data_IF_416376523014
#
_entry.id   IF_416376523014
#
_cell.length_a   1.000
_cell.length_b   1.000
_cell.length_c   1.000
_cell.angle_alpha   90.00
_cell.angle_beta   90.00
_cell.angle_gamma   90.00
#
_symmetry.space_group_name_H-M   'P 1'
#
loop_
_entity.id
_entity.type
_entity.pdbx_description
1 polymer ?
#
# COMPACT_ATOMS: atom_id res chain seq x y z
N UNK A 1 37.62 -24.85 5.07
CA UNK A 1 36.47 -24.12 6.16
C UNK A 1 35.95 -24.46 6.97
N UNK A 2 36.12 -24.09 8.36
CA UNK A 2 35.64 -24.55 9.36
C UNK A 2 34.04 -25.25 9.20
N UNK A 3 33.81 -26.43 10.01
CA UNK A 3 32.67 -26.84 10.22
C UNK A 3 31.15 -26.08 10.21
N UNK A 4 31.63 -24.94 11.75
CA UNK A 4 30.44 -23.91 12.32
C UNK A 4 30.04 -22.79 11.19
N UNK A 5 31.05 -22.62 9.88
CA UNK A 5 30.42 -21.45 9.06
C UNK A 5 29.37 -22.22 8.33
N UNK A 6 29.60 -23.33 7.88
CA UNK A 6 28.82 -23.96 7.18
C UNK A 6 27.47 -24.25 7.59
N UNK A 7 26.94 -24.44 8.77
CA UNK A 7 25.53 -24.78 9.50
C UNK A 7 25.65 -23.33 9.99
N UNK A 8 25.73 -22.27 10.10
CA UNK A 8 25.15 -21.21 10.10
C UNK A 8 24.57 -20.71 8.77
N UNK A 9 25.23 -21.17 7.77
CA UNK A 9 25.04 -20.57 6.13
C UNK A 9 23.70 -21.37 6.19
N UNK A 10 23.20 -22.79 6.11
CA UNK A 10 22.39 -23.65 6.22
C UNK A 10 21.28 -23.25 6.68
N UNK A 11 21.78 -22.88 8.28
CA UNK A 11 20.41 -21.98 8.86
C UNK A 11 19.62 -21.04 8.03
N UNK A 12 20.76 -20.26 8.01
CA UNK A 12 20.07 -18.73 7.19
C UNK A 12 19.47 -19.15 6.01
N UNK A 13 19.88 -20.28 5.10
CA UNK A 13 19.26 -20.42 4.26
C UNK A 13 18.14 -21.06 4.57
N UNK A 14 17.80 -21.99 4.93
CA UNK A 14 16.54 -23.14 6.01
C UNK A 14 15.84 -21.75 6.33
N UNK A 15 15.95 -20.31 7.15
CA UNK A 15 15.34 -19.46 7.60
C UNK A 15 14.71 -18.10 6.68
N UNK A 16 15.76 -18.09 5.28
CA UNK A 16 15.39 -17.33 4.43
C UNK A 16 14.09 -18.02 3.46
N UNK A 17 14.54 -19.26 3.19
CA UNK A 17 13.64 -20.07 2.93
C UNK A 17 11.88 -20.26 3.41
N UNK A 18 11.88 -20.72 4.76
CA UNK A 18 10.49 -20.23 5.39
C UNK A 18 9.59 -18.70 5.24
N UNK A 19 10.84 -17.96 5.06
CA UNK A 19 10.28 -16.60 5.12
C UNK A 19 9.82 -16.47 4.20
N UNK A 20 10.25 -16.95 2.90
CA UNK A 20 10.37 -16.46 1.61
C UNK A 20 8.76 -17.25 1.38
N UNK A 21 8.36 -18.63 1.84
CA UNK A 21 7.60 -19.16 1.71
C UNK A 21 5.94 -18.54 2.18
N UNK A 22 5.99 -18.36 3.69
CA UNK A 22 4.81 -17.42 4.09
C UNK A 22 5.33 -16.12 3.12
N UNK A 23 5.77 -15.67 2.81
CA UNK A 23 5.67 -14.05 1.49
C UNK A 23 4.66 -14.60 0.28
N UNK A 24 5.30 -15.24 -0.10
CA UNK A 24 4.49 -15.99 -1.08
C UNK A 24 3.10 -16.45 -0.96
N UNK A 25 2.80 -16.81 0.58
CA UNK A 25 1.91 -16.86 1.11
C UNK A 25 0.74 -15.16 1.10
N UNK A 26 1.38 -14.68 1.92
CA UNK A 26 0.91 -13.40 1.95
C UNK A 26 0.72 -12.35 0.49
N UNK A 27 1.77 -12.24 -0.23
CA UNK A 27 1.68 -12.24 -1.63
C UNK A 27 0.40 -12.29 -2.55
N UNK A 28 0.01 -14.00 -2.24
CA UNK A 28 -1.26 -14.18 -2.71
C UNK A 28 -2.42 -13.67 -1.74
N UNK A 29 -2.35 -13.46 -0.40
CA UNK A 29 -3.50 -13.26 0.32
C UNK A 29 -3.21 -11.32 -0.38
N UNK A 30 -2.42 -11.01 -0.95
CA UNK A 30 -2.21 -9.36 -1.03
C UNK A 30 -2.41 -8.86 -2.90
N UNK A 31 -2.53 -10.10 -3.69
CA UNK A 31 -2.84 -10.42 -4.77
C UNK A 31 -4.87 -10.31 -4.78
N UNK A 32 -4.92 -11.31 -3.83
CA UNK A 32 -6.58 -11.61 -3.96
C UNK A 32 -7.55 -10.07 -3.18
N UNK A 33 -6.59 -9.33 -2.14
CA UNK A 33 -6.92 -8.19 -1.69
C UNK A 33 -6.72 -7.21 -2.72
N UNK A 34 -5.71 -6.64 -3.34
CA UNK A 34 -5.99 -5.69 -4.53
C UNK A 34 -6.94 -5.91 -5.84
N UNK A 35 -7.05 -6.93 -5.53
CA UNK A 35 -7.64 -7.46 -7.27
C UNK A 35 -9.28 -6.87 -6.29
N UNK A 36 -9.72 -7.23 -4.89
CA UNK A 36 -10.98 -6.13 -4.49
C UNK A 36 -10.93 -4.48 -4.49
N UNK A 37 -9.80 -3.99 -4.92
CA UNK A 37 -9.91 -2.44 -4.86
C UNK A 37 -10.25 -2.02 -6.10
N UNK A 38 -9.38 -2.68 -7.02
CA UNK A 38 -9.08 -1.99 -8.76
C UNK A 38 -10.97 -2.71 -8.91
N UNK A 39 -11.09 -4.01 -8.47
CA UNK A 39 -12.98 -3.78 -8.85
C UNK A 39 -13.74 -2.82 -8.88
N UNK A 40 -13.78 -2.32 -7.06
CA UNK A 40 -14.13 -1.49 -6.99
C UNK A 40 -14.23 -0.35 -7.50
N UNK A 41 -13.27 0.25 -8.01
CA UNK A 41 -13.04 1.84 -8.98
C UNK A 41 -13.61 1.05 -10.20
N UNK A 42 -13.28 0.20 -10.97
CA UNK A 42 -13.85 0.07 -11.89
C UNK A 42 -15.67 -0.31 -12.47
N UNK A 43 -16.15 -0.47 -11.09
CA UNK A 43 -17.37 -0.79 -11.02
C UNK A 43 -18.04 0.43 -10.85
N UNK A 44 -17.18 1.60 -9.81
CA UNK A 44 -17.85 2.50 -9.55
C UNK A 44 -17.50 3.60 -11.05
N UNK A 45 -16.81 3.08 -12.10
CA UNK A 45 -16.82 4.02 -13.26
C UNK A 45 -17.93 3.50 -13.59
N UNK A 46 -18.18 1.95 -14.02
CA UNK A 46 -19.13 1.45 -15.28
C UNK A 46 -20.91 1.99 -14.54
N UNK A 47 -21.14 1.97 -13.29
CA UNK A 47 -22.06 2.76 -12.59
C UNK A 47 -22.31 4.00 -12.83
N UNK A 48 -21.46 4.61 -13.45
CA UNK A 48 -22.21 6.63 -14.10
C UNK A 48 -22.18 6.23 -15.74
N UNK A 49 -21.18 5.64 -15.99
CA UNK A 49 -21.64 5.32 -17.73
C UNK A 49 -22.76 4.89 -18.07
N UNK A 50 -22.84 3.57 -16.98
CA UNK A 50 -24.74 3.31 -17.35
C UNK A 50 -26.25 3.85 -16.54
N UNK A 51 -25.94 4.53 -15.91
CA UNK A 51 -26.63 5.53 -15.30
C UNK A 51 -26.97 7.23 -16.07
N UNK A 52 -25.61 7.20 -17.09
CA UNK A 52 -25.58 8.04 -18.17
C UNK A 52 -26.42 8.08 -19.09
N UNK A 53 -26.41 6.54 -19.63
CA UNK A 53 -27.04 5.95 -20.69
C UNK A 53 -28.46 5.75 -20.15
N UNK A 54 -28.90 5.20 -19.03
CA UNK A 54 -30.39 5.67 -18.88
C UNK A 54 -30.90 6.75 -18.42
N UNK A 55 -30.30 7.55 -17.87
CA UNK A 55 -30.88 8.94 -18.09
C UNK A 55 -31.22 9.46 -19.82
N UNK A 56 -29.76 9.45 -20.36
CA UNK A 56 -30.21 9.78 -21.68
C UNK A 56 -31.09 9.22 -22.47
N UNK A 57 -31.48 7.53 -22.24
CA UNK A 57 -32.22 6.75 -22.66
C UNK A 57 -33.91 7.43 -21.99
N UNK A 58 -34.40 7.17 -20.39
CA UNK A 58 -35.56 8.15 -20.25
C UNK A 58 -35.53 9.71 -21.32
N UNK A 59 -34.88 10.43 -21.11
CA UNK A 59 -35.35 11.48 -21.66
C UNK A 59 -35.53 11.33 -23.07
N UNK A 60 -35.31 10.60 -24.04
CA UNK A 60 -34.70 10.65 -25.63
C UNK A 60 -36.51 9.26 -25.79
N UNK A 61 -36.91 8.49 -25.22
CA UNK A 61 -38.01 7.53 -25.32
C UNK A 61 -39.53 7.35 -24.20
N UNK A 62 -39.23 8.30 -23.46
CA UNK A 62 -40.31 8.04 -22.64
C UNK A 62 -40.64 7.11 -21.38
N UNK A 63 -41.29 6.87 -20.67
CA UNK A 63 -41.43 5.54 -19.53
C UNK A 63 -43.03 4.96 -19.63
N UNK A 64 -43.73 6.27 -20.48
CA UNK A 64 -45.25 6.17 -19.82
C UNK A 64 -46.12 5.91 -21.16
N UNK A 65 -45.70 6.06 -22.40
CA UNK A 65 -46.68 5.65 -23.59
C UNK A 65 -47.34 4.34 -23.83
N UNK A 66 -47.80 3.90 -23.09
CA UNK A 66 -48.41 2.24 -23.25
C UNK A 66 -49.45 1.95 -24.09
N UNK A 67 -48.93 2.22 -25.64
CA UNK A 67 -49.98 1.99 -26.43
C UNK A 67 -49.35 1.24 -27.48
N UNK A 68 -48.37 1.01 -27.25
CA UNK A 68 -47.42 -0.05 -28.14
C UNK A 68 -46.90 -0.90 -27.95
N UNK A 69 -46.98 -2.69 -28.59
CA UNK A 69 -46.33 -3.53 -27.96
C UNK A 69 -45.06 -3.47 -27.51
N UNK A 70 -44.49 -2.48 -28.26
CA UNK A 70 -42.93 -2.89 -28.19
C UNK A 70 -42.55 -2.33 -27.08
N UNK A 71 -43.02 -1.80 -25.90
CA UNK A 71 -43.07 -0.71 -24.67
C UNK A 71 -42.67 -1.18 -23.81
N UNK A 72 -43.38 -2.40 -23.87
CA UNK A 72 -43.42 -3.42 -23.30
C UNK A 72 -41.90 -4.53 -22.90
N UNK A 73 -41.52 -4.53 -24.15
CA UNK A 73 -40.23 -5.30 -24.09
C UNK A 73 -38.79 -3.99 -23.99
N UNK A 74 -39.10 -3.18 -24.66
CA UNK A 74 -38.46 -1.69 -23.45
C UNK A 74 -38.30 -1.46 -22.04
N UNK A 75 -39.62 -2.20 -21.27
CA UNK A 75 -40.02 -1.47 -20.04
C UNK A 75 -39.09 -2.79 -19.10
N UNK A 76 -39.15 -3.56 -19.87
CA UNK A 76 -38.65 -5.07 -19.47
C UNK A 76 -37.08 -5.19 -19.38
N UNK A 77 -36.78 -5.12 -20.41
CA UNK A 77 -35.36 -4.41 -20.44
C UNK A 77 -34.59 -3.45 -19.53
N UNK A 78 -35.72 -2.19 -19.45
CA UNK A 78 -34.86 -1.68 -18.94
C UNK A 78 -35.34 -1.52 -17.04
N UNK A 79 -35.72 -2.40 -16.64
CA UNK A 79 -36.03 -3.18 -15.19
C UNK A 79 -35.09 -4.02 -14.97
N UNK A 80 -34.44 -4.56 -16.00
CA UNK A 80 -33.36 -5.53 -16.03
C UNK A 80 -32.05 -5.20 -15.90
N UNK A 81 -32.00 -3.67 -16.22
CA UNK A 81 -31.09 -2.86 -16.20
C UNK A 81 -30.95 -2.55 -15.06
N UNK A 82 -31.88 -1.97 -13.71
CA UNK A 82 -32.23 -1.17 -13.05
C UNK A 82 -32.01 -2.11 -11.69
N UNK A 83 -32.35 -3.62 -12.04
CA UNK A 83 -32.14 -4.59 -10.99
C UNK A 83 -30.93 -4.91 -10.60
N UNK A 84 -29.73 -5.19 -12.16
CA UNK A 84 -28.83 -5.52 -12.25
C UNK A 84 -27.55 -4.13 -11.63
N UNK A 85 -28.06 -3.27 -12.06
CA UNK A 85 -26.98 -1.99 -11.43
C UNK A 85 -27.10 -1.80 -9.83
N UNK A 86 -28.57 -1.94 -9.01
CA UNK A 86 -29.00 -2.52 -7.49
C UNK A 86 -28.11 -3.48 -7.17
N UNK A 87 -28.28 -4.07 -7.76
CA UNK A 87 -27.48 -5.77 -7.01
C UNK A 87 -26.25 -5.40 -6.97
N UNK A 88 -25.43 -4.94 -7.58
CA UNK A 88 -24.18 -4.85 -8.35
C UNK A 88 -23.52 -3.52 -7.11
N UNK A 89 -24.66 -2.65 -6.57
CA UNK A 89 -24.51 -1.80 -5.56
C UNK A 89 -24.18 -2.65 -4.25
N UNK A 90 -25.09 -3.38 -4.31
CA UNK A 90 -25.40 -4.43 -3.11
C UNK A 90 -24.01 -5.48 -3.00
N UNK A 91 -23.50 -5.63 -4.11
CA UNK A 91 -21.95 -6.75 -4.03
C UNK A 91 -20.96 -5.80 -3.44
N UNK A 92 -20.92 -4.72 -4.11
CA UNK A 92 -19.73 -3.75 -3.67
C UNK A 92 -20.13 -3.02 -1.97
N UNK A 93 -21.17 -3.05 -1.98
CA UNK A 93 -21.63 -2.68 0.21
C UNK A 93 -20.78 -4.16 0.56
N UNK A 94 -21.04 -5.64 -0.30
CA UNK A 94 -21.73 -6.45 0.92
C UNK A 94 -19.95 -7.23 0.87
N UNK A 95 -19.07 -6.74 -0.11
CA UNK A 95 -17.41 -6.89 0.03
C UNK A 95 -16.58 -5.93 0.52
N UNK A 96 -17.19 -5.58 1.58
CA UNK A 96 -16.41 -4.92 2.69
C UNK A 96 -16.00 -6.35 4.32
N UNK A 97 -16.97 -7.47 3.58
CA UNK A 97 -16.83 -8.16 5.14
C UNK A 97 -16.35 -9.64 4.14
N UNK A 98 -16.27 -10.25 4.64
CA UNK A 98 -14.95 -11.63 4.71
C UNK A 98 -15.28 -12.95 3.69
N UNK A 99 -14.44 -13.93 3.08
CA UNK A 99 -14.84 -14.77 2.32
C UNK A 99 -15.92 -15.02 1.49
N UNK A 100 -17.26 -15.36 2.25
CA UNK A 100 -18.40 -15.24 2.21
C UNK A 100 -19.05 -15.02 0.54
N UNK A 101 -18.83 -13.63 0.37
CA UNK A 101 -18.94 -12.98 -0.42
C UNK A 101 -18.99 -13.35 -2.01
N UNK A 102 -17.77 -14.15 -2.15
CA UNK A 102 -17.52 -14.56 -3.77
C UNK A 102 -18.59 -15.99 -4.08
N UNK A 103 -18.60 -16.70 -3.22
CA UNK A 103 -19.92 -17.69 -3.09
C UNK A 103 -21.25 -16.60 -3.75
N UNK A 104 -21.26 -15.64 -2.95
CA UNK A 104 -22.94 -15.25 -2.59
C UNK A 104 -23.12 -14.47 -4.50
N UNK A 105 -21.66 -13.74 -4.99
CA UNK A 105 -21.56 -13.32 -6.29
C UNK A 105 -21.60 -14.08 -7.20
N UNK A 106 -21.07 -15.73 -7.23
CA UNK A 106 -21.16 -16.50 -7.80
C UNK A 106 -22.55 -17.42 -8.09
N UNK A 107 -23.43 -17.43 -7.21
CA UNK A 107 -24.92 -17.67 -7.24
C UNK A 107 -25.76 -16.72 -7.85
N UNK A 108 -25.36 -14.96 -7.66
CA UNK A 108 -26.00 -14.07 -7.99
C UNK A 108 -26.17 -14.36 -9.11
N UNK A 109 -24.57 -14.44 -9.83
CA UNK A 109 -24.14 -14.56 -11.51
C UNK A 109 -25.10 -15.75 -12.05
N UNK A 110 -25.12 -16.68 -11.80
CA UNK A 110 -26.05 -18.00 -12.04
C UNK A 110 -27.57 -17.87 -11.86
N UNK A 111 -28.41 -17.30 -10.85
CA UNK A 111 -29.48 -16.98 -11.32
C UNK A 111 -29.96 -15.84 -12.29
N UNK A 112 -29.00 -14.22 -12.32
CA UNK A 112 -28.63 -13.92 -13.58
C UNK A 112 -28.91 -14.60 -15.08
N UNK A 113 -28.16 -15.68 -15.51
CA UNK A 113 -27.95 -16.08 -16.07
C UNK A 113 -29.49 -17.06 -16.25
N UNK A 114 -30.03 -18.09 -15.57
CA UNK A 114 -30.67 -18.26 -15.57
C UNK A 114 -32.15 -17.34 -16.29
N UNK A 115 -32.43 -16.28 -15.21
CA UNK A 115 -33.11 -15.43 -16.12
C UNK A 115 -33.01 -14.84 -17.08
N UNK A 116 -31.89 -14.52 -17.44
CA UNK A 116 -31.82 -13.93 -19.27
C UNK A 116 -32.13 -15.34 -19.93
N UNK A 117 -31.61 -16.24 -19.34
CA UNK A 117 -32.42 -17.77 -20.56
C UNK A 117 -33.98 -18.16 -20.87
N UNK A 118 -34.47 -17.72 -19.35
CA UNK A 118 -36.26 -17.48 -19.48
C UNK A 118 -36.95 -16.27 -20.25
N UNK A 119 -36.01 -15.53 -20.41
CA UNK A 119 -36.79 -14.00 -20.87
C UNK A 119 -36.18 -14.14 -22.26
N UNK A 120 -34.86 -14.80 -22.85
CA UNK A 120 -34.72 -14.80 -24.13
C UNK A 120 -35.50 -15.97 -24.86
N UNK A 121 -35.93 -17.01 -23.95
CA UNK A 121 -36.96 -17.73 -24.30
C UNK A 121 -38.42 -17.39 -24.65
N UNK A 122 -38.98 -16.61 -23.79
CA UNK A 122 -40.05 -15.79 -23.99
C UNK A 122 -40.59 -14.97 -24.89
N UNK A 123 -39.21 -14.31 -25.28
CA UNK A 123 -39.11 -13.21 -26.38
C UNK A 123 -38.43 -13.85 -27.61
N UNK A 124 -38.53 -15.03 -28.02
CA UNK A 124 -38.27 -15.59 -29.15
C UNK A 124 -39.30 -15.87 -30.30
N UNK A 125 -41.00 -15.57 -29.86
CA UNK A 125 -41.52 -16.10 -30.92
C UNK A 125 -41.82 -15.15 -32.19
N UNK A 126 -41.35 -13.76 -31.96
CA UNK A 126 -41.13 -12.46 -32.85
C UNK A 126 -39.93 -11.78 -33.88
N UNK A 127 -39.23 -13.23 -33.63
CA UNK A 127 -38.17 -13.77 -34.36
C UNK A 127 -37.09 -12.28 -34.45
N UNK A 128 -37.11 -11.61 -33.04
CA UNK A 128 -35.73 -10.70 -32.79
C UNK A 128 -34.46 -11.17 -31.63
N UNK A 129 -33.54 -12.23 -32.52
CA UNK A 129 -32.50 -12.80 -31.51
C UNK A 129 -31.36 -12.23 -31.39
N UNK A 130 -31.95 -10.63 -30.91
CA UNK A 130 -30.43 -9.48 -30.38
C UNK A 130 -30.49 -9.63 -28.69
N UNK A 131 -31.55 -9.86 -27.76
CA UNK A 131 -30.92 -10.34 -26.76
C UNK A 131 -30.25 -11.12 -25.76
N UNK A 132 -30.03 -12.13 -27.39
CA UNK A 132 -28.96 -13.03 -26.51
C UNK A 132 -27.64 -12.21 -26.67
N UNK A 133 -27.25 -11.60 -27.38
CA UNK A 133 -25.75 -10.52 -27.70
C UNK A 133 -25.91 -9.30 -26.43
N UNK A 134 -26.97 -9.31 -25.96
CA UNK A 134 -26.80 -8.39 -24.93
C UNK A 134 -26.61 -8.88 -23.54
N UNK A 135 -26.82 -9.94 -23.59
CA UNK A 135 -26.62 -11.19 -22.53
C UNK A 135 -25.26 -11.62 -22.39
N UNK A 136 -24.51 -12.05 -23.76
CA UNK A 136 -23.57 -12.62 -24.05
C UNK A 136 -22.41 -11.02 -23.43
N UNK A 137 -22.98 -10.13 -23.83
CA UNK A 137 -21.78 -9.05 -23.42
C UNK A 137 -21.76 -8.76 -21.75
N UNK A 138 -22.99 -8.90 -21.00
CA UNK A 138 -23.28 -8.97 -19.66
C UNK A 138 -22.41 -9.75 -19.04
N UNK A 139 -22.14 -11.33 -20.04
CA UNK A 139 -21.12 -12.28 -19.52
C UNK A 139 -19.51 -12.28 -19.53
N UNK A 140 -19.71 -10.64 -20.62
CA UNK A 140 -18.34 -10.71 -20.69
C UNK A 140 -17.28 -10.02 -18.77
N UNK A 141 -18.61 -9.36 -18.61
CA UNK A 141 -18.23 -8.60 -17.19
C UNK A 141 -18.14 -9.46 -16.11
N UNK A 142 -18.65 -11.17 -16.10
CA UNK A 142 -17.91 -11.81 -14.54
C UNK A 142 -16.53 -12.20 -14.64
N UNK A 143 -15.97 -12.49 -16.02
CA UNK A 143 -15.04 -12.32 -16.57
C UNK A 143 -13.75 -11.48 -15.27
N UNK A 144 -14.23 -10.37 -15.07
CA UNK A 144 -13.33 -9.48 -14.18
C UNK A 144 -12.95 -10.32 -13.33
N UNK A 145 -13.52 -10.91 -12.46
CA UNK A 145 -13.81 -11.59 -10.93
C UNK A 145 -13.21 -12.95 -10.75
N UNK A 146 -13.31 -13.46 -11.56
CA UNK A 146 -13.22 -15.34 -11.31
C UNK A 146 -11.73 -15.44 -11.84
N UNK A 147 -11.93 -17.07 -10.98
CA UNK A 147 -10.70 -17.78 -11.97
C UNK A 147 -10.72 -18.60 -13.13
N UNK A 148 -9.86 -18.70 -13.34
CA UNK A 148 -10.23 -19.21 -15.30
C UNK A 148 -10.99 -20.68 -14.87
N UNK A 149 -10.55 -21.57 -14.45
CA UNK A 149 -11.06 -23.00 -14.69
C UNK A 149 -12.56 -22.86 -14.18
N UNK A 150 -12.77 -21.67 -12.65
CA UNK A 150 -14.16 -21.55 -12.68
C UNK A 150 -15.22 -20.60 -13.83
N UNK A 151 -14.69 -19.84 -14.29
CA UNK A 151 -15.58 -19.39 -15.48
C UNK A 151 -15.68 -20.09 -16.47
N UNK A 152 -15.20 -21.47 -17.17
CA UNK A 152 -14.71 -22.24 -18.07
C UNK A 152 -16.21 -22.97 -17.29
N UNK A 153 -16.20 -23.86 -16.34
CA UNK A 153 -17.09 -24.26 -15.63
C UNK A 153 -18.95 -23.84 -15.71
N UNK A 154 -18.79 -22.61 -15.08
CA UNK A 154 -19.89 -21.70 -15.23
C UNK A 154 -20.38 -21.26 -16.76
N UNK A 155 -18.98 -21.00 -17.49
CA UNK A 155 -19.91 -21.24 -19.41
C UNK A 155 -20.35 -22.34 -19.78
N UNK A 156 -19.87 -23.85 -19.07
CA UNK A 156 -20.30 -24.95 -19.29
C UNK A 156 -21.73 -25.33 -19.11
N UNK A 157 -21.60 -24.90 -17.74
CA UNK A 157 -23.37 -25.13 -16.91
C UNK A 157 -24.66 -24.30 -17.99
N UNK A 158 -23.85 -22.59 -18.20
CA UNK A 158 -25.33 -22.21 -18.51
C UNK A 158 -25.15 -22.72 -20.15
N UNK A 159 -24.53 -23.16 -21.01
CA UNK A 159 -24.64 -23.36 -22.17
C UNK A 159 -25.64 -24.79 -22.68
N UNK A 160 -25.59 -26.03 -21.15
CA UNK A 160 -26.04 -26.82 -21.27
C UNK A 160 -27.72 -26.68 -20.97
N UNK A 161 -28.01 -25.39 -19.64
CA UNK A 161 -29.15 -24.91 -19.65
C UNK A 161 -29.74 -24.59 -20.62
N UNK A 162 -28.90 -23.55 -21.28
CA UNK A 162 -29.88 -22.93 -22.97
C UNK A 162 -30.22 -23.92 -23.95
N UNK A 163 -29.05 -25.06 -23.90
CA UNK A 163 -29.73 -26.25 -24.83
C UNK A 163 -31.11 -26.54 -23.93
N UNK A 164 -31.09 -26.98 -22.91
CA UNK A 164 -32.51 -28.68 -22.03
C UNK A 164 -33.17 -26.83 -22.38
N UNK A 165 -33.26 -25.90 -22.13
CA UNK A 165 -34.69 -25.00 -21.93
C UNK A 165 -35.27 -24.45 -23.42
N UNK A 166 -34.38 -24.33 -24.15
CA UNK A 166 -34.43 -24.40 -25.62
C UNK A 166 -35.19 -25.36 -26.42
N UNK A 167 -34.55 -26.44 -26.30
CA UNK A 167 -35.23 -27.85 -26.72
C UNK A 167 -36.72 -28.17 -26.13
N UNK A 168 -36.39 -27.98 -25.14
CA UNK A 168 -38.10 -28.08 -24.05
C UNK A 168 -39.00 -27.22 -24.34
N UNK A 169 -38.94 -25.93 -25.11
CA UNK A 169 -39.60 -25.71 -25.91
C UNK A 169 -39.85 -25.39 -27.43
N UNK A 170 -39.38 -25.93 -27.41
CA UNK A 170 -39.69 -26.65 -29.19
C UNK A 170 -39.15 -25.27 -29.96
N UNK A 171 -37.99 -24.43 -29.57
CA UNK A 171 -37.68 -23.67 -29.93
C UNK A 171 -36.02 -23.53 -30.36
N UNK A 172 -35.74 -24.28 -30.24
CA UNK A 172 -34.13 -24.90 -30.50
C UNK A 172 -33.65 -24.61 -31.85
N UNK A 173 -32.72 -23.68 -32.23
CA UNK A 173 -32.02 -23.48 -33.47
C UNK A 173 -30.40 -23.69 -33.42
N UNK A 174 -29.88 -24.55 -34.42
CA UNK A 174 -28.53 -24.92 -34.26
C UNK A 174 -27.63 -24.10 -34.43
N UNK A 175 -27.74 -22.64 -35.51
CA UNK A 175 -27.25 -21.63 -35.84
C UNK A 175 -27.37 -20.47 -34.21
N UNK A 176 -27.93 -20.70 -33.66
CA UNK A 176 -28.08 -19.62 -32.39
C UNK A 176 -27.15 -20.67 -31.50
N UNK A 177 -27.07 -21.71 -31.56
CA UNK A 177 -25.97 -22.78 -30.71
C UNK A 177 -25.14 -22.22 -31.00
N UNK A 178 -24.33 -22.40 -31.73
CA UNK A 178 -23.17 -21.93 -32.74
C UNK A 178 -22.28 -20.85 -32.27
N UNK A 179 -23.56 -20.22 -32.87
CA UNK A 179 -23.15 -18.11 -32.05
C UNK A 179 -22.84 -18.32 -30.46
N UNK A 180 -23.51 -18.92 -29.85
CA UNK A 180 -23.24 -18.75 -28.33
C UNK A 180 -22.02 -19.53 -28.08
N UNK A 181 -22.03 -20.43 -28.40
CA UNK A 181 -20.71 -21.38 -28.07
C UNK A 181 -19.26 -20.16 -28.91
N UNK A 182 -19.45 -19.80 -29.94
CA UNK A 182 -18.13 -19.14 -29.97
C UNK A 182 -17.79 -17.61 -29.88
N UNK A 183 -19.23 -16.89 -29.11
CA UNK A 183 -18.76 -15.82 -28.29
C UNK A 183 -18.30 -16.65 -26.93
N UNK A 184 -18.73 -17.58 -25.95
CA UNK A 184 -18.30 -18.50 -24.94
C UNK A 184 -16.71 -18.80 -25.00
N UNK A 185 -16.39 -18.95 -26.26
CA UNK A 185 -14.99 -19.42 -26.45
C UNK A 185 -14.44 -18.36 -26.18
N UNK A 186 -14.23 -17.22 -26.81
CA UNK A 186 -13.84 -16.09 -26.79
C UNK A 186 -13.57 -15.50 -25.80
N UNK A 187 -14.78 -15.57 -24.91
CA UNK A 187 -14.87 -14.98 -23.64
C UNK A 187 -13.99 -15.28 -22.44
N UNK A 188 -13.96 -17.04 -22.52
CA UNK A 188 -12.94 -17.67 -22.34
C UNK A 188 -11.61 -17.16 -21.85
N UNK A 189 -11.12 -16.79 -23.69
CA UNK A 189 -9.84 -17.02 -24.18
C UNK A 189 -9.45 -15.03 -23.17
N UNK A 190 -10.16 -14.49 -23.27
CA UNK A 190 -10.14 -12.85 -22.76
C UNK A 190 -10.03 -13.19 -21.27
N UNK A 191 -10.72 -14.11 -20.79
CA UNK A 191 -10.64 -13.97 -19.17
C UNK A 191 -9.37 -14.83 -18.86
N UNK A 192 -8.92 -15.58 -19.72
CA UNK A 192 -7.81 -16.53 -19.08
C UNK A 192 -6.23 -15.55 -19.60
N UNK A 193 -6.61 -14.29 -20.52
CA UNK A 193 -5.03 -13.25 -21.16
C UNK A 193 -5.40 -12.38 -20.16
N UNK A 194 -6.07 -12.29 -19.33
CA UNK A 194 -6.48 -11.10 -18.41
C UNK A 194 -6.00 -11.55 -16.73
N UNK A 195 -5.97 -12.75 -16.86
CA UNK A 195 -6.20 -13.35 -15.16
C UNK A 195 -4.56 -13.28 -15.52
N UNK A 196 -3.67 -14.16 -16.43
CA UNK A 196 -2.26 -14.07 -16.31
C UNK A 196 -1.44 -12.79 -16.62
N UNK A 197 -2.42 -11.20 -17.04
CA UNK A 197 -1.60 -9.91 -17.26
C UNK A 197 -1.74 -9.42 -15.97
N UNK A 198 -2.96 -9.65 -15.18
CA UNK A 198 -3.07 -8.90 -13.55
C UNK A 198 -2.36 -9.50 -12.84
N UNK A 199 -2.02 -11.15 -13.14
CA UNK A 199 -1.17 -12.01 -11.90
C UNK A 199 0.29 -11.30 -12.02
N UNK A 200 0.80 -11.06 -13.34
CA UNK A 200 1.91 -10.67 -13.78
C UNK A 200 2.11 -9.00 -13.50
N UNK A 201 1.28 -8.52 -13.48
CA UNK A 201 1.35 -7.22 -13.37
C UNK A 201 1.76 -7.17 -11.29
N UNK A 202 0.49 -7.74 -10.61
CA UNK A 202 0.44 -7.75 -8.91
C UNK A 202 2.38 -8.26 -8.74
N UNK A 203 2.30 -8.96 -8.88
CA UNK A 203 3.86 -9.48 -8.76
C UNK A 203 4.83 -8.63 -9.26
N UNK A 204 4.75 -7.96 -10.42
CA UNK A 204 6.06 -6.90 -10.50
C UNK A 204 5.65 -5.72 -9.74
N UNK A 205 4.99 -5.51 -9.17
CA UNK A 205 4.81 -3.87 -8.58
C UNK A 205 4.88 -4.26 -7.10
N UNK A 206 4.90 -5.82 -6.79
CA UNK A 206 5.55 -6.22 -5.11
C UNK A 206 7.12 -6.58 -5.31
N UNK A 207 7.36 -6.61 -6.96
CA UNK A 207 8.86 -7.04 -6.43
C UNK A 207 9.34 -5.34 -7.05
N UNK A 208 8.75 -4.66 -7.79
CA UNK A 208 9.41 -2.87 -7.77
C UNK A 208 9.08 -2.46 -5.62
N UNK A 209 8.08 -2.32 -5.23
CA UNK A 209 8.30 -2.09 -4.05
C UNK A 209 8.86 -2.67 -2.98
N UNK A 210 9.22 -4.11 -3.15
CA UNK A 210 10.45 -4.50 -2.27
C UNK A 210 11.92 -3.94 -2.75
N UNK A 211 11.96 -3.75 -3.88
CA UNK A 211 13.29 -2.98 -4.55
C UNK A 211 13.70 -1.87 -3.72
N UNK A 212 12.42 -0.88 -3.86
CA UNK A 212 12.31 0.67 -3.32
C UNK A 212 12.58 0.37 -1.50
N UNK A 213 11.96 -0.13 -0.91
CA UNK A 213 12.37 -0.59 0.47
C UNK A 213 13.67 -1.31 0.55
N UNK A 214 14.10 -1.66 -0.06
CA UNK A 214 15.93 -2.42 0.36
C UNK A 214 16.69 -0.99 -0.71
N UNK A 215 16.52 -0.25 -1.05
CA UNK A 215 16.51 1.26 -1.27
C UNK A 215 16.60 1.94 -0.78
N UNK A 216 15.54 2.34 0.07
CA UNK A 216 15.30 2.91 0.78
C UNK A 216 16.47 2.83 1.98
N UNK A 217 16.20 1.15 2.76
CA UNK A 217 16.79 0.62 3.52
C UNK A 217 18.50 0.59 3.40
N UNK A 218 19.00 0.58 1.98
CA UNK A 218 20.29 1.06 1.81
C UNK A 218 20.67 2.41 1.83
N UNK A 219 20.00 3.47 1.75
CA UNK A 219 20.38 5.04 2.01
C UNK A 219 21.26 5.10 3.36
N UNK A 220 22.26 5.63 3.19
CA UNK A 220 23.41 5.82 4.35
C UNK A 220 22.97 7.05 4.78
N UNK A 221 22.32 7.60 4.49
CA UNK A 221 21.68 9.52 4.36
C UNK A 221 20.23 9.33 5.32
N UNK A 222 19.74 10.97 6.19
CA UNK A 222 18.70 11.45 5.95
C UNK A 222 18.44 11.69 4.59
N UNK A 223 17.05 11.74 4.42
CA UNK A 223 16.66 12.43 2.78
C UNK A 223 16.36 13.88 3.33
N UNK A 224 15.99 14.60 4.66
CA UNK A 224 15.50 15.31 4.92
C UNK A 224 16.32 16.70 5.39
N UNK A 225 17.58 16.21 5.98
CA UNK A 225 18.60 16.70 6.52
C UNK A 225 20.21 16.28 5.70
N UNK A 226 20.36 15.33 5.21
CA UNK A 226 21.24 14.88 4.29
C UNK A 226 22.55 14.38 5.11
N UNK A 227 22.44 14.37 6.48
CA UNK A 227 23.83 13.70 7.46
C UNK A 227 23.38 11.97 7.76
N UNK A 228 23.88 11.34 8.37
CA UNK A 228 24.18 10.14 8.40
C UNK A 228 22.82 9.66 8.65
N UNK A 229 22.13 8.74 8.45
CA UNK A 229 21.12 8.25 8.93
C UNK A 229 21.55 6.53 10.32
N UNK A 230 20.60 6.27 10.88
CA UNK A 230 20.56 4.84 11.75
C UNK A 230 20.76 3.94 11.02
N UNK A 231 21.24 3.88 9.55
CA UNK A 231 21.79 2.49 8.76
C UNK A 231 22.93 3.06 8.46
N UNK A 232 23.30 4.43 8.49
CA UNK A 232 25.54 4.82 8.44
C UNK A 232 25.82 4.64 9.83
N UNK A 233 24.67 4.88 11.07
CA UNK A 233 25.25 4.42 12.09
C UNK A 233 25.48 2.85 12.39
N UNK A 234 24.68 1.82 11.84
CA UNK A 234 24.80 0.51 11.88
C UNK A 234 26.17 -0.12 10.66
N UNK A 235 26.16 0.99 9.76
CA UNK A 235 27.32 0.28 9.09
C UNK A 235 28.83 0.44 9.87
N UNK A 236 28.81 1.97 10.59
CA UNK A 236 29.77 2.63 10.95
C UNK A 236 29.99 1.56 12.43
N UNK A 237 29.18 0.99 12.95
CA UNK A 237 29.57 0.47 14.37
C UNK A 237 30.65 -0.22 14.55
N UNK A 238 31.17 -1.29 14.01
CA UNK A 238 32.65 -1.70 13.80
C UNK A 238 33.39 -0.82 13.65
N UNK A 239 33.90 0.42 13.45
CA UNK A 239 34.71 1.37 13.08
C UNK A 239 35.25 2.21 14.60
N UNK A 240 34.51 1.77 15.41
CA UNK A 240 34.49 2.05 16.94
C UNK A 240 35.42 1.82 18.01
N UNK A 241 35.57 0.16 17.76
CA UNK A 241 36.28 -0.34 18.53
C UNK A 241 37.43 0.02 18.71
N UNK A 242 38.24 0.28 19.92
CA UNK A 242 39.36 0.41 20.03
C UNK A 242 39.71 2.04 20.42
N UNK A 243 38.99 3.05 20.12
CA UNK A 243 38.45 4.26 20.68
C UNK A 243 37.83 5.00 21.68
N UNK A 244 38.26 5.78 21.87
CA UNK A 244 37.45 6.61 22.88
C UNK A 244 36.80 7.59 22.33
N UNK A 245 35.53 8.10 22.63
CA UNK A 245 34.63 8.90 22.14
C UNK A 245 33.81 9.49 23.06
N UNK A 246 33.41 10.65 22.99
CA UNK A 246 32.41 11.77 23.52
C UNK A 246 30.90 11.10 22.50
N UNK A 247 29.86 10.81 22.91
CA UNK A 247 28.58 10.00 22.55
C UNK A 247 27.96 11.18 23.06
N UNK A 248 27.44 12.37 22.17
CA UNK A 248 25.82 13.15 22.72
C UNK A 248 24.67 12.80 22.01
N UNK A 249 23.39 12.35 22.78
CA UNK A 249 22.21 12.43 22.29
C UNK A 249 21.41 13.40 22.44
N UNK A 250 21.10 13.82 21.38
CA UNK A 250 20.54 15.16 21.31
C UNK A 250 18.74 15.32 20.76
N UNK A 251 18.46 16.08 20.91
CA UNK A 251 16.63 15.83 21.14
C UNK A 251 15.62 17.70 20.91
N UNK A 252 15.48 18.05 20.41
CA UNK A 252 14.65 18.90 19.49
C UNK A 252 13.44 18.91 20.84
N UNK A 253 13.15 20.05 21.67
CA UNK A 253 12.41 20.69 22.45
C UNK A 253 11.18 20.83 22.14
N UNK A 254 10.49 20.34 22.63
CA UNK A 254 8.77 20.50 22.27
C UNK A 254 8.61 20.32 20.70
N UNK A 255 9.56 19.48 20.18
CA UNK A 255 9.23 19.59 18.57
C UNK A 255 7.88 19.49 17.60
N UNK A 256 7.03 18.55 18.44
CA UNK A 256 5.42 18.37 18.26
C UNK A 256 4.71 19.29 18.40
N UNK A 257 4.70 20.18 19.55
CA UNK A 257 3.94 21.33 19.42
C UNK A 257 4.63 22.84 18.91
N UNK A 258 6.22 22.64 18.45
CA UNK A 258 6.50 23.35 17.56
C UNK A 258 5.79 23.33 16.18
N UNK A 259 5.79 22.02 15.26
CA UNK A 259 5.06 22.00 14.00
C UNK A 259 3.31 22.28 14.47
N UNK A 260 3.22 21.74 15.60
CA UNK A 260 1.28 22.39 15.61
C UNK A 260 1.21 23.86 15.87
N UNK A 261 2.21 24.45 16.22
CA UNK A 261 2.22 25.95 16.33
C UNK A 261 2.84 26.44 14.30
N UNK A 262 3.74 26.08 13.95
CA UNK A 262 4.32 26.56 12.82
C UNK A 262 4.09 25.73 12.14
N UNK A 263 3.86 24.59 11.94
CA UNK A 263 3.16 23.89 10.63
C UNK A 263 4.79 23.27 10.44
N UNK A 264 4.47 21.79 9.34
CA UNK A 264 5.88 20.59 9.33
C UNK A 264 6.76 21.49 8.40
N UNK A 265 6.25 22.52 7.42
CA UNK A 265 7.42 22.79 6.69
C UNK A 265 8.59 23.85 7.28
N UNK A 266 8.17 24.48 8.41
CA UNK A 266 8.63 24.95 9.34
C UNK A 266 9.38 24.13 9.93
N UNK A 267 8.60 23.18 10.92
CA UNK A 267 9.43 22.27 11.36
C UNK A 267 10.71 21.13 10.62
N UNK A 268 10.59 20.83 9.20
CA UNK A 268 11.79 20.49 8.06
C UNK A 268 12.84 21.48 8.47
N UNK A 269 12.69 22.79 8.38
CA UNK A 269 13.19 23.89 8.17
C UNK A 269 14.35 23.50 9.30
N UNK A 270 13.85 23.97 10.76
CA UNK A 270 14.50 23.77 12.05
C UNK A 270 15.51 22.54 12.11
N UNK A 271 15.15 21.12 11.47
CA UNK A 271 15.82 19.71 11.71
C UNK A 271 16.53 20.26 10.39
N UNK A 272 16.85 20.47 9.56
CA UNK A 272 17.47 21.02 8.76
C UNK A 272 18.95 21.77 9.54
N UNK A 273 18.05 22.64 9.83
CA UNK A 273 18.88 24.08 10.17
C UNK A 273 19.62 23.10 11.44
N UNK A 274 19.37 22.43 12.64
CA UNK A 274 19.79 21.64 13.70
C UNK A 274 21.21 20.80 13.19
N UNK A 275 20.66 20.08 11.98
CA UNK A 275 21.69 18.88 11.37
C UNK A 275 22.50 19.35 10.78
N UNK A 276 23.14 20.66 9.89
CA UNK A 276 23.52 21.79 9.32
C UNK A 276 24.71 22.31 10.54
N UNK A 277 24.11 22.60 11.86
CA UNK A 277 24.68 23.20 12.66
C UNK A 277 25.59 21.96 13.28
N UNK A 278 25.02 21.27 13.57
CA UNK A 278 25.59 19.71 13.97
C UNK A 278 26.90 19.42 13.18
N UNK A 279 26.61 19.03 11.79
CA UNK A 279 27.30 18.85 10.70
C UNK A 279 28.80 20.16 11.21
N UNK A 280 28.74 20.98 10.68
CA UNK A 280 29.72 21.69 10.52
C UNK A 280 30.30 21.79 11.86
N UNK A 281 30.05 21.90 12.85
CA UNK A 281 30.74 21.63 14.00
C UNK A 281 31.59 20.39 14.78
N UNK A 282 31.01 19.11 14.18
CA UNK A 282 31.23 18.13 14.51
C UNK A 282 32.14 17.35 13.92
N UNK A 283 31.36 17.35 12.38
CA UNK A 283 31.77 17.21 11.08
C UNK A 283 30.38 16.50 10.62
N UNK A 284 29.91 16.54 9.80
CA UNK A 284 29.00 15.68 9.07
C UNK A 284 29.06 13.72 8.78
N UNK A 285 30.42 13.52 9.03
CA UNK A 285 30.79 11.88 9.52
C UNK A 285 30.66 11.90 10.34
N UNK A 286 30.73 12.13 11.70
CA UNK A 286 29.98 12.68 13.17
C UNK A 286 28.87 12.27 13.68
N UNK A 287 27.53 12.56 12.93
CA UNK A 287 26.35 13.18 13.25
C UNK A 287 25.25 12.17 12.47
N UNK A 288 24.34 11.57 13.35
CA UNK A 288 23.88 11.12 12.72
C UNK A 288 21.83 11.38 13.27
N UNK A 289 20.82 10.96 12.04
CA UNK A 289 20.03 11.47 12.64
C UNK A 289 18.74 10.17 13.01
N UNK A 290 18.57 9.65 14.19
CA UNK A 290 18.14 8.71 14.59
C UNK A 290 16.54 8.12 14.17
N UNK A 291 15.82 9.79 14.21
CA UNK A 291 14.19 9.59 13.81
C UNK A 291 13.64 10.60 14.14
N UNK A 292 12.84 11.39 13.72
CA UNK A 292 12.03 12.26 14.13
C UNK A 292 13.09 13.31 14.43
N UNK A 293 12.86 13.77 15.60
CA UNK A 293 13.86 15.07 16.14
C UNK A 293 14.75 14.65 17.22
N UNK A 294 15.34 13.36 17.08
CA UNK A 294 16.49 12.75 17.61
C UNK A 294 17.62 12.93 16.93
N UNK A 295 19.04 13.33 17.55
CA UNK A 295 20.17 13.28 16.49
C UNK A 295 21.42 12.91 17.84
N UNK A 296 22.06 11.81 16.94
CA UNK A 296 23.45 11.48 18.18
C UNK A 296 24.99 12.01 17.30
N UNK A 297 25.72 12.20 18.01
CA UNK A 297 26.63 12.56 17.84
C UNK A 297 27.99 12.01 18.11
N UNK A 298 29.10 11.38 17.64
CA UNK A 298 29.99 10.74 18.32
C UNK A 298 31.34 10.74 17.98
N UNK A 299 32.02 11.31 18.55
CA UNK A 299 33.80 12.36 18.05
C UNK A 299 34.14 11.78 19.38
N UNK A 300 35.78 11.84 18.55
CA UNK A 300 37.11 11.53 19.47
C UNK A 300 37.09 13.14 20.30
N UNK A 301 36.54 14.10 20.26
CA UNK A 301 36.97 15.24 20.81
C UNK A 301 36.90 15.07 22.81
N UNK A 302 37.84 15.86 23.31
CA UNK A 302 37.67 16.16 24.49
C UNK A 302 36.64 16.44 25.15
N UNK A 303 36.21 16.19 26.56
CA UNK A 303 35.56 16.63 27.20
C UNK A 303 35.31 18.25 27.06
N UNK A 304 36.09 19.33 27.17
CA UNK A 304 36.02 21.13 26.67
C UNK A 304 35.36 20.92 25.44
N UNK A 305 36.53 20.72 24.86
CA UNK A 305 36.31 20.50 23.28
C UNK A 305 34.48 20.31 22.60
N UNK A 306 34.56 19.04 23.12
CA UNK A 306 32.74 18.67 23.10
C UNK A 306 31.73 19.57 23.34
N UNK A 307 31.87 20.08 24.62
CA UNK A 307 31.07 21.15 25.83
C UNK A 307 31.45 22.43 24.70
N UNK A 308 32.31 22.93 24.55
CA UNK A 308 32.38 24.35 24.09
C UNK A 308 31.80 24.30 22.32
N UNK A 309 31.86 23.18 21.74
CA UNK A 309 30.97 23.18 20.80
C UNK A 309 29.55 22.94 20.78
N UNK A 310 29.12 22.28 21.88
CA UNK A 310 27.63 22.55 21.97
C UNK A 310 27.42 23.55 22.71
N UNK A 311 28.10 24.48 23.17
CA UNK A 311 27.22 25.27 23.82
C UNK A 311 27.33 26.64 22.47
N UNK A 312 28.21 27.22 21.58
CA UNK A 312 27.71 27.69 20.58
C UNK A 312 26.89 27.32 19.77
N UNK A 313 26.47 25.73 19.77
CA UNK A 313 25.07 25.40 18.73
C UNK A 313 23.79 25.96 19.68
N UNK A 314 24.09 25.37 20.75
CA UNK A 314 22.78 25.87 22.21
C UNK A 314 22.48 27.51 21.66
N UNK A 315 23.64 28.27 21.88
CA UNK A 315 23.35 29.63 21.88
C UNK A 315 22.56 29.96 20.39
N UNK A 316 23.31 29.39 19.02
CA UNK A 316 23.01 29.96 18.08
C UNK A 316 21.38 29.81 17.36
N UNK A 317 21.25 28.26 18.11
CA UNK A 317 20.07 27.88 17.98
C UNK A 317 18.61 28.34 18.33
N UNK A 318 19.25 28.79 20.01
CA UNK A 318 18.36 29.81 20.46
C UNK A 318 17.46 30.97 19.80
N UNK A 319 18.62 31.76 18.75
CA UNK A 319 18.27 32.79 18.44
C UNK A 319 18.04 32.47 16.98
N UNK A 320 17.95 31.32 16.37
CA UNK A 320 17.24 31.25 15.11
C UNK A 320 15.91 31.59 14.55
N UNK A 321 16.33 32.73 13.28
CA UNK A 321 15.15 33.21 12.30
C UNK A 321 15.15 32.84 11.28
N UNK A 322 14.03 32.96 10.63
CA UNK A 322 13.47 32.60 9.12
C UNK A 322 12.33 33.92 8.66
N UNK A 323 12.76 34.13 7.57
CA UNK A 323 12.02 35.23 6.84
C UNK A 323 11.80 36.15 7.84
N UNK A 324 12.96 36.58 8.58
CA UNK A 324 12.62 37.96 9.16
C UNK A 324 11.78 37.50 10.54
N UNK A 325 11.40 36.28 11.02
CA UNK A 325 10.56 35.81 12.13
C UNK A 325 11.47 34.80 13.20
N UNK A 326 11.85 35.27 14.24
CA UNK A 326 12.70 34.64 15.00
C UNK A 326 11.78 33.68 15.83
N UNK A 327 12.50 32.10 15.74
CA UNK A 327 11.87 30.76 15.79
C UNK A 327 12.16 30.45 16.91
N UNK A 328 13.85 30.74 17.49
CA UNK A 328 14.43 30.06 18.53
C UNK A 328 13.58 28.85 18.36
N UNK A 329 15.19 28.02 18.99
CA UNK A 329 14.67 26.60 19.11
C UNK A 329 15.94 26.32 20.04
N UNK A 330 15.36 25.86 21.48
CA UNK A 330 16.12 25.10 22.37
C UNK A 330 16.38 23.47 21.99
N UNK A 331 17.34 22.74 22.35
CA UNK A 331 17.92 21.46 22.27
C UNK A 331 17.68 21.06 23.55
N UNK A 332 18.08 19.81 23.82
CA UNK A 332 18.53 19.24 25.20
C UNK A 332 19.67 17.69 24.63
N UNK A 333 20.06 18.09 25.73
CA UNK A 333 21.60 17.24 24.83
C UNK A 333 21.98 16.55 26.09
N UNK A 334 22.48 14.85 26.00
CA UNK A 334 22.96 14.47 27.02
C UNK A 334 24.42 13.72 26.20
N UNK A 335 25.36 14.08 26.90
CA UNK A 335 26.84 13.45 26.71
C UNK A 335 27.48 12.43 27.87
N UNK A 336 28.18 11.31 27.49
CA UNK A 336 28.87 10.98 27.97
C UNK A 336 30.14 10.33 27.57
N UNK A 337 31.19 10.46 27.86
CA UNK A 337 32.64 9.95 27.65
C UNK A 337 33.18 8.32 28.04
N UNK A 338 33.44 7.71 27.10
CA UNK A 338 33.81 5.93 27.01
C UNK A 338 35.21 5.51 26.07
N UNK A 339 35.69 4.61 26.26
CA UNK A 339 36.92 3.81 26.05
C UNK A 339 35.74 2.41 25.37
N UNK A 340 35.38 2.68 23.63
CA UNK A 340 34.56 1.46 23.47
C UNK A 340 35.81 0.27 23.38
N UNK A 341 35.56 -0.89 23.85
CA UNK A 341 36.30 -2.16 23.85
C UNK A 341 35.82 -2.99 23.24
N UNK A 342 34.67 -3.16 23.12
CA UNK A 342 33.46 -4.02 22.27
C UNK A 342 32.74 -3.48 21.63
N UNK A 343 32.00 -3.98 20.51
CA UNK A 343 30.36 -3.81 20.27
C UNK A 343 29.39 -3.00 21.02
N UNK A 344 29.67 -3.87 22.00
CA UNK A 344 28.56 -3.60 22.76
C UNK A 344 28.55 -2.29 23.58
N UNK A 345 29.88 -1.86 24.15
CA UNK A 345 30.47 -0.81 24.66
C UNK A 345 29.18 0.54 24.39
N UNK A 346 29.14 0.58 22.78
CA UNK A 346 29.04 1.79 22.16
C UNK A 346 27.48 2.06 22.27
N UNK A 347 26.75 0.53 22.33
CA UNK A 347 25.07 0.60 22.92
C UNK A 347 25.13 0.90 24.07
N UNK A 348 26.07 0.75 25.06
CA UNK A 348 25.75 0.80 26.38
C UNK A 348 25.92 3.05 26.66
N UNK A 349 26.90 2.97 25.39
CA UNK A 349 27.35 4.63 26.24
C UNK A 349 26.37 5.48 25.83
N UNK A 350 25.43 5.11 24.55
CA UNK A 350 23.77 5.58 24.41
C UNK A 350 23.14 5.43 24.81
N UNK A 351 22.91 4.20 25.59
CA UNK A 351 21.90 4.44 26.71
C UNK A 351 22.69 5.30 27.78
N UNK A 352 23.51 5.64 28.14
CA UNK A 352 24.10 5.94 29.79
C UNK A 352 23.81 7.51 29.16
N UNK A 353 24.30 8.27 27.72
CA UNK A 353 24.12 9.61 27.19
C UNK A 353 22.47 10.35 27.10
N UNK A 354 21.52 8.53 26.85
CA UNK A 354 19.79 8.74 26.82
C UNK A 354 19.67 9.36 28.44
N UNK A 355 20.33 8.61 29.10
CA UNK A 355 19.86 8.81 30.80
C UNK A 355 20.49 10.44 31.48
N UNK A 356 21.37 10.79 30.60
CA UNK A 356 21.74 12.02 30.92
C UNK A 356 20.96 13.04 30.33
N UNK A 357 20.56 12.64 28.75
CA UNK A 357 19.46 13.98 28.32
C UNK A 357 17.94 13.42 29.07
N UNK A 358 17.59 12.86 29.36
CA UNK A 358 16.16 12.72 30.26
C UNK A 358 16.67 13.55 31.59
N UNK A 359 18.03 13.49 31.72
CA UNK A 359 18.19 14.76 33.43
C UNK A 359 18.00 15.83 33.20
N UNK A 360 18.60 16.47 31.81
CA UNK A 360 18.43 17.40 31.37
C UNK A 360 17.05 18.26 31.10
N UNK A 361 16.22 17.24 30.56
CA UNK A 361 14.89 17.34 30.08
C UNK A 361 14.20 17.44 31.35
N UNK A 362 14.60 16.92 32.65
CA UNK A 362 13.56 17.21 34.22
C UNK A 362 14.04 18.40 34.45
N UNK A 363 15.64 19.13 33.76
CA UNK A 363 16.16 20.32 34.79
C UNK A 363 15.46 21.65 34.12
N UNK A 364 15.33 21.62 33.02
CA UNK A 364 14.39 22.61 32.54
C UNK A 364 14.38 22.69 30.81
N UNK A 365 14.95 21.61 30.52
CA UNK A 365 15.82 21.76 28.65
C UNK A 365 16.69 22.48 28.52
N UNK A 366 16.69 22.68 27.04
CA UNK A 366 17.57 23.57 26.63
C UNK A 366 19.04 24.26 26.66
N UNK A 367 19.74 22.50 27.28
CA UNK A 367 20.72 22.47 27.85
C UNK A 367 21.56 21.71 27.81
N UNK A 368 22.62 21.00 28.05
CA UNK A 368 23.24 20.23 27.96
C UNK A 368 23.79 19.81 29.33
N UNK A 369 24.09 17.66 29.70
CA UNK A 369 25.00 17.83 30.64
C UNK A 369 25.96 16.83 29.94
N UNK A 370 27.20 16.60 30.84
CA UNK A 370 28.21 15.72 30.17
C UNK A 370 28.90 14.52 31.83
N UNK A 371 28.95 13.71 30.91
CA UNK A 371 29.46 13.01 32.50
C UNK A 371 30.68 12.03 32.00
N UNK A 372 31.95 11.94 31.87
CA UNK A 372 33.36 11.44 32.00
C UNK A 372 33.32 10.09 32.56
N UNK A 373 33.21 8.58 31.73
CA UNK A 373 33.38 7.73 32.46
C UNK A 373 34.40 6.71 31.99
N UNK A 374 35.56 7.66 31.89
CA UNK A 374 36.80 7.19 32.08
C UNK A 374 37.31 7.44 33.41
N UNK A 375 37.71 5.80 34.25
CA UNK A 375 38.12 5.90 35.53
C UNK A 375 39.65 5.94 35.82
#
# INVERSE_FOLDING_TARGET
>A
MRPTQKNQLDKKRKMMHNLFARQDEETARMILRQNSYLTKVVSGLMMLVETGFLIWSIQNYGIFSLQEPWTNQVIAQRLYLVVALYSGIVCIYLQRKNTGHRLFLEAYYIVLLLFGIVLSAIYQEEGRSEAVLILTLICTFGVTLMHPWRVSITSAITFLVYVVIYYQLGCFRWQHALNVMEIQFFLNIIGLVKYYTLREYIIANHKLERYTHILEGLSFTDELTGIGNRNALSRDWNGFVGNTYSVCVVDVDDFKKYNDTYGHGTGDFVLQTVAKELGITFGEKNVYRLGGDEFLIITEWEEKQTTDGLMVILEKLSHLTNEGQVLGVGLSIGCVRGTCRNDADMGMYMNKADAVLYRVKEQGKGAFAYENLLK
#
